data_IF_526261669076
#
_entry.id   IF_526261669076
#
_cell.length_a   1.000
_cell.length_b   1.000
_cell.length_c   1.000
_cell.angle_alpha   90.00
_cell.angle_beta   90.00
_cell.angle_gamma   90.00
#
_symmetry.space_group_name_H-M   'P 1'
#
loop_
_entity.id
_entity.type
_entity.pdbx_description
1 polymer ?
#
# COMPACT_ATOMS: atom_id res chain seq x y z
N UNK A 1 -129.36 -69.69 -8.08
CA UNK A 1 -128.00 -70.56 -8.48
C UNK A 1 -127.43 -68.38 -8.55
N UNK A 2 -128.40 -67.61 -8.66
CA UNK A 2 -127.40 -66.25 -8.34
C UNK A 2 -126.17 -65.70 -7.49
N UNK A 3 -126.27 -66.37 -6.05
CA UNK A 3 -125.53 -65.84 -5.70
C UNK A 3 -124.29 -66.89 -5.50
N UNK A 4 -124.25 -68.41 -6.36
CA UNK A 4 -122.92 -69.27 -6.75
C UNK A 4 -121.97 -68.47 -7.74
N UNK A 5 -122.80 -67.65 -8.69
CA UNK A 5 -121.92 -66.54 -9.67
C UNK A 5 -121.11 -65.42 -9.42
N UNK A 6 -121.84 -64.96 -7.79
CA UNK A 6 -120.28 -63.92 -7.29
C UNK A 6 -119.62 -65.01 -6.44
N UNK A 7 -119.44 -65.63 -6.02
CA UNK A 7 -118.72 -66.12 -5.17
C UNK A 7 -117.42 -66.69 -5.77
N UNK A 8 -117.82 -67.37 -7.08
CA UNK A 8 -116.79 -67.67 -7.87
C UNK A 8 -116.29 -66.56 -8.79
N UNK A 9 -116.49 -65.27 -9.52
CA UNK A 9 -116.06 -64.56 -9.39
C UNK A 9 -115.15 -63.86 -8.72
N UNK A 10 -115.60 -63.46 -7.55
CA UNK A 10 -114.80 -63.06 -6.43
C UNK A 10 -113.80 -63.74 -6.28
N UNK A 11 -113.55 -64.83 -6.23
CA UNK A 11 -112.97 -66.61 -6.20
C UNK A 11 -111.77 -66.10 -7.31
N UNK A 12 -112.44 -66.04 -8.51
CA UNK A 12 -111.15 -65.51 -9.68
C UNK A 12 -110.22 -64.40 -9.89
N UNK A 13 -110.98 -63.51 -9.35
CA UNK A 13 -110.33 -62.12 -9.29
C UNK A 13 -109.35 -62.23 -8.35
N UNK A 14 -109.53 -63.14 -6.89
CA UNK A 14 -108.31 -63.19 -6.21
C UNK A 14 -107.25 -64.29 -6.27
N UNK A 15 -107.39 -65.09 -7.19
CA UNK A 15 -106.85 -65.55 -7.79
C UNK A 15 -105.20 -65.16 -9.21
N UNK A 16 -105.87 -64.16 -9.64
CA UNK A 16 -104.78 -63.65 -10.38
C UNK A 16 -103.61 -62.73 -10.34
N UNK A 17 -103.44 -62.19 -8.87
CA UNK A 17 -102.42 -61.66 -8.27
C UNK A 17 -100.58 -62.85 -7.72
N UNK A 18 -101.19 -64.08 -8.43
CA UNK A 18 -100.17 -64.85 -8.15
C UNK A 18 -98.96 -65.08 -9.07
N UNK A 19 -98.35 -64.15 -9.50
CA UNK A 19 -96.68 -64.59 -10.19
C UNK A 19 -96.57 -65.67 -10.37
N UNK A 20 -96.06 -66.53 -11.17
CA UNK A 20 -95.62 -67.97 -11.11
C UNK A 20 -93.87 -67.86 -10.02
N UNK A 21 -94.05 -69.05 -9.34
CA UNK A 21 -92.79 -69.05 -8.53
C UNK A 21 -91.17 -68.79 -9.12
N UNK A 22 -91.45 -69.19 -10.17
CA UNK A 22 -90.18 -68.73 -11.59
C UNK A 22 -89.66 -67.46 -11.80
N UNK A 23 -90.89 -67.28 -12.49
CA UNK A 23 -90.37 -65.46 -12.68
C UNK A 23 -90.46 -64.63 -11.51
N UNK A 24 -90.86 -65.11 -10.46
CA UNK A 24 -91.02 -64.53 -9.35
C UNK A 24 -89.30 -64.53 -8.80
N UNK A 25 -88.97 -65.55 -8.90
CA UNK A 25 -87.18 -66.05 -8.35
C UNK A 25 -86.30 -65.47 -9.27
N UNK A 26 -86.82 -65.60 -10.42
CA UNK A 26 -86.17 -64.51 -12.19
C UNK A 26 -86.19 -63.30 -11.61
N UNK A 27 -86.97 -62.37 -11.42
CA UNK A 27 -86.74 -60.71 -11.06
C UNK A 27 -86.62 -60.53 -9.49
N UNK A 28 -86.33 -61.22 -8.77
CA UNK A 28 -85.38 -61.05 -7.52
C UNK A 28 -84.18 -61.85 -7.54
N UNK A 29 -83.52 -62.41 -8.50
CA UNK A 29 -82.08 -62.86 -8.61
C UNK A 29 -82.23 -61.44 -9.75
N UNK A 30 -82.51 -61.35 -10.60
CA UNK A 30 -81.96 -59.85 -11.52
C UNK A 30 -82.16 -58.44 -10.25
N UNK A 31 -82.99 -58.22 -9.52
CA UNK A 31 -83.05 -56.92 -8.58
C UNK A 31 -81.57 -57.39 -7.56
N UNK A 32 -81.52 -58.65 -6.97
CA UNK A 32 -79.92 -59.40 -6.53
C UNK A 32 -79.13 -58.53 -7.26
N UNK A 33 -78.96 -58.72 -8.27
CA UNK A 33 -77.71 -58.42 -8.95
C UNK A 33 -77.85 -57.03 -9.61
N UNK A 34 -78.73 -56.43 -9.47
CA UNK A 34 -78.82 -54.84 -9.74
C UNK A 34 -78.23 -54.18 -8.56
N UNK A 35 -78.84 -54.66 -7.17
CA UNK A 35 -78.05 -54.39 -6.42
C UNK A 35 -76.68 -54.56 -6.26
N UNK A 36 -76.13 -55.79 -6.07
CA UNK A 36 -74.52 -56.08 -6.43
C UNK A 36 -73.96 -54.82 -7.07
N UNK A 37 -73.72 -55.22 -8.28
CA UNK A 37 -73.36 -53.82 -9.47
C UNK A 37 -73.85 -52.65 -9.04
N UNK A 38 -74.92 -52.05 -8.23
CA UNK A 38 -75.28 -50.61 -7.51
C UNK A 38 -73.89 -50.48 -6.35
N UNK A 39 -73.89 -51.96 -5.81
CA UNK A 39 -72.81 -51.14 -4.72
C UNK A 39 -71.47 -51.65 -5.19
N UNK A 40 -71.01 -52.48 -6.66
CA UNK A 40 -69.45 -52.47 -6.54
C UNK A 40 -69.65 -51.02 -7.27
N UNK A 41 -70.50 -50.53 -7.57
CA UNK A 41 -70.54 -49.34 -8.81
C UNK A 41 -70.22 -47.96 -7.53
N UNK A 42 -70.91 -47.87 -6.36
CA UNK A 42 -70.35 -47.28 -5.41
C UNK A 42 -69.24 -47.05 -5.04
N UNK A 43 -68.60 -48.47 -4.57
CA UNK A 43 -67.32 -48.90 -4.00
C UNK A 43 -65.98 -48.30 -4.93
N UNK A 44 -65.96 -48.04 -6.22
CA UNK A 44 -65.59 -47.88 -7.48
C UNK A 44 -65.59 -46.07 -7.55
N UNK A 45 -67.17 -45.84 -7.24
CA UNK A 45 -67.03 -44.45 -6.95
C UNK A 45 -66.12 -43.77 -5.98
N UNK A 46 -66.36 -44.50 -4.80
CA UNK A 46 -65.37 -44.03 -3.29
C UNK A 46 -64.28 -44.36 -3.69
N UNK A 47 -63.91 -45.31 -4.43
CA UNK A 47 -62.52 -45.65 -4.67
C UNK A 47 -61.73 -44.20 -5.61
N UNK A 48 -62.25 -44.12 -6.37
CA UNK A 48 -62.16 -43.19 -7.47
C UNK A 48 -62.13 -41.60 -6.70
N UNK A 49 -63.07 -41.36 -6.19
CA UNK A 49 -62.87 -40.07 -4.91
C UNK A 49 -61.61 -39.80 -3.77
N UNK A 50 -61.61 -41.21 -3.57
CA UNK A 50 -60.15 -40.77 -2.73
C UNK A 50 -59.26 -40.86 -3.51
N UNK A 51 -58.90 -41.53 -4.57
CA UNK A 51 -57.39 -41.54 -5.43
C UNK A 51 -57.48 -39.79 -6.12
N UNK A 52 -58.80 -39.30 -6.26
CA UNK A 52 -59.02 -38.16 -6.87
C UNK A 52 -58.36 -36.57 -5.76
N UNK A 53 -58.75 -37.09 -4.35
CA UNK A 53 -58.52 -36.41 -3.34
C UNK A 53 -56.70 -36.86 -2.77
N UNK A 54 -56.40 -37.88 -3.48
CA UNK A 54 -55.24 -37.90 -2.64
C UNK A 54 -54.00 -37.52 -3.94
N UNK A 55 -54.49 -37.41 -5.13
CA UNK A 55 -54.20 -36.94 -6.61
C UNK A 55 -53.96 -35.38 -6.07
N UNK A 56 -55.36 -34.36 -5.73
CA UNK A 56 -55.58 -33.28 -5.58
C UNK A 56 -54.35 -32.58 -4.52
N UNK A 57 -53.97 -33.41 -3.30
CA UNK A 57 -53.34 -33.13 -2.29
C UNK A 57 -51.58 -33.37 -3.03
N UNK A 58 -51.22 -34.16 -3.76
CA UNK A 58 -50.08 -34.19 -4.33
C UNK A 58 -49.85 -33.05 -5.14
N UNK A 59 -51.03 -33.19 -6.28
CA UNK A 59 -50.76 -31.30 -7.05
C UNK A 59 -50.21 -30.26 -6.13
N UNK A 60 -51.60 -30.25 -5.08
CA UNK A 60 -51.20 -29.05 -3.77
C UNK A 60 -49.45 -29.00 -3.27
N UNK A 61 -49.02 -30.10 -2.67
CA UNK A 61 -47.59 -30.17 -2.36
C UNK A 61 -46.88 -29.72 -3.74
N UNK A 62 -46.72 -29.95 -4.77
CA UNK A 62 -45.63 -30.09 -5.69
C UNK A 62 -45.91 -28.65 -6.28
N UNK A 63 -47.48 -28.30 -6.18
CA UNK A 63 -47.29 -26.21 -6.24
C UNK A 63 -46.57 -25.80 -5.31
N UNK A 64 -46.50 -25.77 -4.07
CA UNK A 64 -46.14 -25.71 -2.73
C UNK A 64 -44.35 -25.49 -2.92
N UNK A 65 -43.82 -26.89 -3.59
CA UNK A 65 -42.36 -27.24 -3.42
C UNK A 65 -41.67 -26.35 -5.04
N UNK A 66 -42.56 -25.95 -6.04
CA UNK A 66 -42.21 -25.52 -7.24
C UNK A 66 -42.14 -23.80 -7.05
N UNK A 67 -42.92 -23.77 -6.27
CA UNK A 67 -43.16 -22.43 -5.79
C UNK A 67 -41.64 -22.01 -4.59
N UNK A 68 -41.46 -22.61 -3.94
CA UNK A 68 -40.52 -22.43 -2.66
C UNK A 68 -38.97 -22.60 -3.96
N UNK A 69 -39.24 -23.82 -4.62
CA UNK A 69 -37.78 -23.86 -5.64
C UNK A 69 -37.69 -22.40 -6.40
N UNK A 70 -38.45 -22.03 -6.83
CA UNK A 70 -39.00 -20.84 -7.57
C UNK A 70 -38.67 -19.31 -6.65
N UNK A 71 -38.68 -19.38 -5.66
CA UNK A 71 -37.99 -18.55 -4.85
C UNK A 71 -36.82 -18.54 -4.47
N UNK A 72 -36.33 -19.79 -3.90
CA UNK A 72 -34.54 -20.22 -3.90
C UNK A 72 -33.80 -19.79 -5.27
N UNK A 73 -34.55 -19.96 -6.25
CA UNK A 73 -33.32 -19.77 -7.72
C UNK A 73 -33.42 -17.91 -7.83
N UNK A 74 -34.49 -17.73 -7.55
CA UNK A 74 -34.47 -16.23 -7.57
C UNK A 74 -33.06 -14.99 -6.79
N UNK A 75 -33.67 -15.97 -5.18
CA UNK A 75 -32.25 -15.57 -4.24
C UNK A 75 -30.79 -16.17 -4.52
N UNK A 76 -31.06 -17.23 -5.36
CA UNK A 76 -29.68 -17.34 -5.55
C UNK A 76 -28.80 -16.64 -6.99
N UNK A 77 -29.72 -16.17 -8.16
CA UNK A 77 -29.86 -15.64 -8.72
C UNK A 77 -28.95 -14.19 -8.64
N UNK A 78 -29.63 -13.78 -7.52
CA UNK A 78 -29.76 -12.03 -6.86
C UNK A 78 -28.62 -12.45 -6.55
N UNK A 79 -27.86 -13.28 -5.20
CA UNK A 79 -26.41 -13.58 -4.91
C UNK A 79 -25.19 -13.64 -5.48
N UNK A 80 -25.59 -14.04 -7.10
CA UNK A 80 -24.87 -14.59 -7.93
C UNK A 80 -24.39 -13.48 -8.78
N UNK A 81 -25.10 -11.96 -8.68
CA UNK A 81 -25.23 -11.12 -9.76
C UNK A 81 -24.58 -10.34 -8.62
N UNK A 82 -24.73 -10.01 -7.57
CA UNK A 82 -23.93 -9.38 -6.38
C UNK A 82 -22.44 -9.72 -6.38
N UNK A 83 -21.87 -10.78 -6.36
CA UNK A 83 -20.77 -11.79 -5.96
C UNK A 83 -20.00 -11.72 -7.23
N UNK A 84 -20.87 -11.80 -8.61
CA UNK A 84 -20.01 -11.12 -9.68
C UNK A 84 -20.14 -9.60 -9.63
N UNK A 85 -20.70 -8.37 -9.74
CA UNK A 85 -20.54 -7.04 -9.65
C UNK A 85 -19.29 -6.90 -8.41
N UNK A 86 -19.46 -7.61 -7.21
CA UNK A 86 -18.11 -7.47 -6.34
C UNK A 86 -16.93 -7.65 -6.78
N UNK A 87 -16.85 -8.96 -7.54
CA UNK A 87 -15.84 -9.74 -8.56
C UNK A 87 -15.14 -8.50 -9.29
N UNK A 88 -15.95 -8.04 -10.40
CA UNK A 88 -15.79 -6.91 -11.12
C UNK A 88 -14.82 -6.16 -10.83
N UNK A 89 -15.55 -5.12 -9.25
CA UNK A 89 -14.92 -4.04 -8.63
C UNK A 89 -13.82 -4.86 -7.98
N UNK A 90 -13.41 -5.52 -7.49
CA UNK A 90 -12.47 -6.14 -7.03
C UNK A 90 -11.24 -6.40 -8.12
N UNK A 91 -11.75 -6.78 -9.52
CA UNK A 91 -10.73 -7.27 -10.82
C UNK A 91 -9.95 -5.37 -10.90
N UNK A 92 -11.03 -4.79 -10.53
CA UNK A 92 -10.61 -3.44 -11.34
C UNK A 92 -9.96 -2.72 -10.40
N UNK A 93 -10.39 -2.97 -9.05
CA UNK A 93 -9.33 -2.28 -7.75
C UNK A 93 -7.95 -3.10 -8.44
N UNK A 94 -8.14 -3.84 -8.63
CA UNK A 94 -6.60 -4.52 -8.54
C UNK A 94 -5.52 -4.38 -9.86
N UNK A 95 -6.46 -4.52 -11.08
CA UNK A 95 -5.70 -3.83 -12.00
C UNK A 95 -5.16 -2.32 -11.97
N UNK A 96 -5.93 -1.40 -11.19
CA UNK A 96 -5.41 -0.17 -11.19
C UNK A 96 -4.29 0.00 -10.01
N UNK A 97 -4.38 -1.40 -8.66
CA UNK A 97 -3.40 -1.43 -8.14
C UNK A 97 -1.85 -2.00 -8.57
N UNK A 98 -2.06 -2.81 -9.49
CA UNK A 98 -0.79 -3.37 -10.55
C UNK A 98 -0.66 -1.73 -11.38
N UNK A 99 -1.12 -0.97 -11.82
CA UNK A 99 -0.35 0.38 -12.62
C UNK A 99 0.06 0.99 -11.98
N UNK A 100 -0.32 1.02 -10.68
CA UNK A 100 -0.06 1.88 -9.59
C UNK A 100 1.57 1.63 -9.18
N UNK A 101 1.70 -0.08 -8.62
CA UNK A 101 3.05 -0.57 -8.71
C UNK A 101 3.75 -0.53 -9.82
N UNK A 102 3.43 -0.67 -10.57
CA UNK A 102 4.16 -0.37 -12.06
C UNK A 102 4.94 0.61 -12.42
N UNK A 103 4.25 1.80 -11.69
CA UNK A 103 4.54 3.12 -11.99
C UNK A 103 5.65 3.54 -11.06
N UNK A 104 5.32 3.20 -9.37
CA UNK A 104 6.25 2.99 -8.03
C UNK A 104 7.86 2.43 -8.70
N UNK A 105 7.33 1.02 -9.09
CA UNK A 105 8.77 0.80 -9.51
C UNK A 105 9.53 1.07 -10.66
N UNK A 106 8.99 1.56 -11.54
CA UNK A 106 9.47 2.35 -12.72
C UNK A 106 10.44 3.70 -12.11
N UNK A 107 9.80 4.24 -10.79
CA UNK A 107 9.80 5.87 -9.74
C UNK A 107 11.52 5.89 -9.11
N UNK A 108 11.38 3.99 -8.45
CA UNK A 108 12.33 3.10 -7.61
C UNK A 108 13.69 3.07 -8.41
N UNK A 109 13.49 2.59 -9.62
CA UNK A 109 14.79 2.38 -10.60
C UNK A 109 15.21 3.79 -10.39
N UNK A 110 14.58 4.58 -11.20
CA UNK A 110 14.98 5.48 -11.89
C UNK A 110 15.71 6.59 -10.75
N UNK A 111 15.15 6.28 -8.88
CA UNK A 111 15.74 7.06 -8.49
C UNK A 111 17.50 6.25 -7.80
N UNK A 112 16.86 4.68 -7.98
CA UNK A 112 18.19 3.95 -7.96
C UNK A 112 19.32 3.97 -8.39
N UNK A 113 19.34 4.75 -10.23
CA UNK A 113 20.40 4.84 -10.92
C UNK A 113 20.85 6.82 -10.68
N UNK A 114 20.07 7.25 -10.29
CA UNK A 114 20.21 8.54 -9.75
C UNK A 114 21.38 8.71 -8.45
N UNK A 115 20.86 7.79 -7.75
CA UNK A 115 21.65 7.21 -6.26
C UNK A 115 22.98 6.89 -6.59
N UNK A 116 23.19 5.94 -7.36
CA UNK A 116 24.33 5.97 -8.15
C UNK A 116 25.42 6.32 -9.21
N UNK A 117 24.59 7.39 -9.72
CA UNK A 117 25.38 8.16 -10.61
C UNK A 117 25.87 9.23 -9.66
N UNK A 118 25.29 9.37 -8.42
CA UNK A 118 25.65 10.24 -7.54
C UNK A 118 27.07 9.85 -6.40
N UNK A 119 26.62 8.95 -6.45
CA UNK A 119 27.89 8.00 -5.29
C UNK A 119 29.00 7.69 -5.98
N UNK A 120 28.94 7.39 -7.31
CA UNK A 120 30.23 7.62 -8.12
C UNK A 120 31.11 9.02 -8.75
N UNK A 121 30.27 10.05 -8.92
CA UNK A 121 30.62 11.75 -8.42
C UNK A 121 31.32 11.83 -7.34
N UNK A 122 30.59 11.70 -6.07
CA UNK A 122 31.19 11.84 -4.74
C UNK A 122 32.41 10.89 -4.73
N UNK A 123 33.01 9.60 -5.37
CA UNK A 123 33.90 8.79 -5.32
C UNK A 123 35.06 8.86 -6.18
N UNK A 124 34.82 9.93 -7.05
CA UNK A 124 35.63 10.91 -8.06
C UNK A 124 36.01 12.27 -7.14
N UNK A 125 34.98 12.66 -6.61
CA UNK A 125 35.60 14.33 -5.83
C UNK A 125 36.41 13.57 -4.69
N UNK A 126 36.05 12.56 -3.78
CA UNK A 126 37.03 12.12 -2.85
C UNK A 126 38.08 11.77 -3.65
N UNK A 127 38.80 11.10 -4.20
CA UNK A 127 39.86 10.58 -5.04
C UNK A 127 40.61 12.17 -5.58
N UNK A 128 39.88 13.06 -6.34
CA UNK A 128 40.44 14.15 -6.51
C UNK A 128 40.97 15.25 -5.51
N UNK A 129 40.10 15.50 -4.46
CA UNK A 129 40.49 15.70 -3.26
C UNK A 129 41.91 15.44 -2.76
N UNK A 130 41.91 14.12 -2.39
CA UNK A 130 43.16 13.35 -2.00
C UNK A 130 44.16 13.41 -2.50
N UNK A 131 44.13 13.39 -3.79
CA UNK A 131 45.42 13.70 -4.69
C UNK A 131 45.91 14.75 -5.03
N UNK A 132 45.06 15.77 -5.11
CA UNK A 132 45.06 17.32 -4.62
C UNK A 132 45.90 18.01 -3.76
N UNK A 133 45.85 16.78 -2.47
CA UNK A 133 46.11 17.35 -1.05
C UNK A 133 47.30 15.86 -0.34
N UNK A 134 48.06 15.44 -1.57
CA UNK A 134 48.71 14.41 -1.14
C UNK A 134 50.20 15.21 -0.17
N UNK A 135 50.20 16.09 -0.58
CA UNK A 135 51.35 17.09 0.03
C UNK A 135 51.51 17.80 1.86
N UNK A 136 50.23 16.85 1.94
CA UNK A 136 50.25 17.69 3.41
C UNK A 136 49.77 16.25 4.31
N UNK A 137 50.30 15.77 5.44
CA UNK A 137 50.51 15.61 6.24
C UNK A 137 49.01 14.81 6.97
N UNK A 138 48.79 14.20 7.96
CA UNK A 138 47.66 13.47 8.34
C UNK A 138 46.92 14.41 9.93
N UNK A 139 48.61 15.50 10.30
CA UNK A 139 48.03 16.17 11.73
C UNK A 139 47.66 17.55 10.88
N UNK A 140 47.81 17.65 9.66
CA UNK A 140 47.38 19.32 9.23
C UNK A 140 46.32 18.98 8.23
N UNK A 141 45.87 17.96 7.60
CA UNK A 141 44.83 17.89 7.16
C UNK A 141 44.26 16.53 6.90
N UNK A 142 42.84 16.15 7.08
CA UNK A 142 41.89 14.75 6.51
C UNK A 142 40.85 15.11 5.67
N UNK A 143 40.91 13.98 4.74
CA UNK A 143 39.82 14.10 3.98
C UNK A 143 39.14 12.73 4.01
N UNK A 144 37.63 12.88 4.38
CA UNK A 144 36.70 12.05 4.38
C UNK A 144 35.94 12.18 3.71
N UNK A 145 35.24 10.60 3.08
CA UNK A 145 33.41 10.85 2.83
C UNK A 145 32.60 10.30 4.14
N UNK A 146 31.70 10.65 4.54
CA UNK A 146 30.03 10.48 5.12
C UNK A 146 29.39 11.42 4.52
N UNK A 147 27.85 9.88 4.71
CA UNK A 147 26.45 10.51 4.07
C UNK A 147 26.85 11.23 3.08
N UNK A 148 28.00 10.71 1.59
CA UNK A 148 27.48 11.17 0.38
C UNK A 148 28.23 12.57 0.09
N UNK A 149 28.65 12.90 1.33
CA UNK A 149 29.88 14.14 1.30
C UNK A 149 30.77 14.17 1.54
N UNK A 150 32.20 15.41 1.17
CA UNK A 150 33.49 14.75 1.07
C UNK A 150 34.00 16.20 1.76
N UNK A 151 34.48 16.05 3.02
CA UNK A 151 34.96 16.58 4.50
C UNK A 151 36.27 16.36 3.89
N UNK A 152 36.72 17.65 4.03
CA UNK A 152 38.66 18.04 4.17
C UNK A 152 38.46 18.79 5.18
N UNK A 153 38.91 18.32 6.33
CA UNK A 153 39.32 18.86 8.17
C UNK A 153 40.80 19.19 7.82
N UNK A 154 40.85 21.17 7.68
CA UNK A 154 42.25 21.59 8.47
C UNK A 154 42.47 21.84 9.63
N UNK A 155 43.63 21.31 9.79
CA UNK A 155 43.64 22.09 11.58
C UNK A 155 43.88 23.54 11.25
N UNK A 156 43.93 24.13 12.68
CA UNK A 156 44.00 25.49 13.18
C UNK A 156 45.82 25.93 12.79
N UNK A 157 46.18 24.63 13.07
CA UNK A 157 47.77 24.84 13.07
C UNK A 157 48.41 25.65 11.51
N UNK A 158 47.86 24.83 10.65
CA UNK A 158 47.91 24.35 8.85
C UNK A 158 47.29 26.01 8.50
N UNK A 159 45.97 26.36 9.13
CA UNK A 159 45.61 27.71 8.48
C UNK A 159 45.71 28.61 8.87
N UNK A 160 45.62 29.07 10.59
CA UNK A 160 45.60 29.83 11.02
C UNK A 160 46.50 29.91 12.46
N UNK A 161 47.57 31.62 12.74
CA UNK A 161 48.17 31.40 13.83
C UNK A 161 47.12 31.67 14.94
N UNK A 162 47.41 31.44 15.94
CA UNK A 162 46.59 31.33 17.59
C UNK A 162 45.88 32.20 17.62
N UNK A 163 44.52 32.67 18.07
CA UNK A 163 44.03 33.73 18.27
C UNK A 163 43.88 34.83 16.59
N UNK A 164 44.20 34.55 15.98
CA UNK A 164 43.93 34.98 14.15
C UNK A 164 43.26 34.16 13.33
N UNK A 165 42.33 35.58 12.41
CA UNK A 165 41.78 34.67 11.33
C UNK A 165 42.51 35.24 10.43
N UNK A 166 43.59 35.32 10.42
CA UNK A 166 44.26 35.83 8.34
C UNK A 166 45.14 34.39 8.33
N UNK A 167 44.97 33.99 7.05
CA UNK A 167 45.57 32.52 7.12
C UNK A 167 46.88 32.49 6.75
N UNK A 168 47.63 31.91 6.93
CA UNK A 168 48.68 31.16 6.62
C UNK A 168 49.56 31.22 5.21
N UNK A 169 50.47 31.10 5.27
CA UNK A 169 51.16 30.66 3.67
C UNK A 169 50.65 29.59 3.62
N UNK A 170 51.40 28.61 4.33
CA UNK A 170 51.23 26.95 4.06
C UNK A 170 49.47 26.54 3.84
N UNK A 171 48.39 27.49 4.72
CA UNK A 171 47.28 26.75 4.54
C UNK A 171 46.61 27.56 3.18
N UNK A 172 47.15 28.80 2.51
CA UNK A 172 47.07 29.41 1.46
C UNK A 172 47.26 28.27 0.63
N UNK A 173 48.56 27.68 0.01
CA UNK A 173 48.72 26.11 -0.53
C UNK A 173 47.76 25.18 -0.80
N UNK A 174 47.48 24.85 0.39
CA UNK A 174 45.85 23.87 0.64
C UNK A 174 45.23 24.50 0.36
N UNK A 175 44.47 25.57 0.38
CA UNK A 175 43.29 26.24 -0.24
C UNK A 175 43.59 26.22 -2.28
N UNK A 176 44.65 26.06 -2.33
CA UNK A 176 45.26 26.59 -4.08
C UNK A 176 44.68 24.90 -4.65
N UNK A 177 45.18 24.21 -3.68
CA UNK A 177 45.06 22.77 -4.02
C UNK A 177 43.86 22.23 -4.29
N UNK A 178 43.20 22.79 -3.27
CA UNK A 178 41.54 22.69 -3.14
C UNK A 178 41.22 23.35 -3.77
N UNK A 179 40.78 24.26 -4.10
CA UNK A 179 40.86 25.23 -5.31
C UNK A 179 40.27 24.84 -6.73
N UNK A 180 41.65 24.45 -7.56
CA UNK A 180 41.50 23.79 -8.28
C UNK A 180 40.94 22.27 -8.85
N UNK A 181 40.56 21.69 -8.10
CA UNK A 181 39.38 20.68 -7.65
C UNK A 181 37.93 20.94 -7.55
N UNK A 182 37.79 22.60 -7.05
CA UNK A 182 36.81 23.27 -6.88
C UNK A 182 36.16 23.69 -8.03
N UNK A 183 37.13 24.45 -8.98
CA UNK A 183 36.85 25.02 -10.12
C UNK A 183 36.55 23.97 -11.05
N UNK A 184 36.77 22.56 -11.17
CA UNK A 184 35.92 21.57 -11.94
C UNK A 184 34.70 21.13 -11.82
N UNK A 185 34.20 21.18 -10.55
CA UNK A 185 32.70 20.39 -9.94
C UNK A 185 31.78 21.96 -10.18
N UNK A 186 30.86 21.73 -10.63
CA UNK A 186 29.66 22.85 -11.18
C UNK A 186 28.48 22.26 -10.58
N UNK A 187 28.51 21.33 -9.97
CA UNK A 187 27.45 20.30 -9.57
C UNK A 187 27.13 19.94 -7.69
N UNK A 188 28.10 20.93 -7.02
CA UNK A 188 28.28 20.89 -5.54
C UNK A 188 28.08 21.92 -5.05
N UNK A 189 27.48 21.72 -3.42
CA UNK A 189 27.64 22.90 -2.56
C UNK A 189 28.77 22.32 -1.69
N UNK A 190 29.31 23.58 -1.29
CA UNK A 190 30.80 24.43 -0.59
C UNK A 190 31.04 24.72 0.72
N UNK A 191 30.36 24.41 1.65
CA UNK A 191 30.28 24.53 2.96
C UNK A 191 31.33 24.94 3.72
N UNK A 192 31.93 25.59 4.53
CA UNK A 192 32.81 26.00 4.87
C UNK A 192 32.87 26.47 6.04
N UNK A 193 32.90 25.41 7.21
CA UNK A 193 32.14 25.46 8.75
C UNK A 193 33.68 25.77 9.43
N UNK A 194 34.02 26.89 10.53
CA UNK A 194 34.83 26.95 11.44
C UNK A 194 34.40 26.40 12.52
N UNK A 195 35.47 26.01 13.33
CA UNK A 195 34.88 24.86 14.61
C UNK A 195 36.17 25.79 15.79
N UNK A 196 36.21 25.63 17.21
CA UNK A 196 36.74 26.39 17.91
C UNK A 196 37.05 24.90 18.81
N UNK A 197 37.99 25.15 20.44
CA UNK A 197 38.28 24.71 21.10
C UNK A 197 37.15 25.02 22.14
N UNK A 198 37.14 24.27 23.53
CA UNK A 198 35.83 24.55 24.23
C UNK A 198 36.69 26.27 25.51
N UNK A 199 38.22 26.47 24.84
CA UNK A 199 39.03 27.77 25.73
C UNK A 199 38.11 28.66 25.42
N UNK A 200 37.05 29.51 26.28
CA UNK A 200 37.02 31.09 25.95
C UNK A 200 37.59 32.05 25.13
N UNK A 201 37.52 32.51 24.01
CA UNK A 201 38.19 33.83 23.51
C UNK A 201 37.34 34.95 23.94
N UNK A 202 38.08 35.83 24.46
CA UNK A 202 36.97 37.97 24.31
C UNK A 202 38.17 38.43 23.88
N UNK A 203 38.76 39.08 22.62
CA UNK A 203 39.33 40.36 22.31
C UNK A 203 38.55 41.23 21.86
N UNK A 204 39.59 42.36 21.38
CA UNK A 204 38.75 43.59 20.19
C UNK A 204 38.09 43.20 19.39
N UNK A 205 38.59 42.14 18.50
CA UNK A 205 37.78 41.41 17.11
C UNK A 205 37.56 40.14 17.44
N UNK A 206 37.48 39.23 18.77
CA UNK A 206 36.12 38.19 18.59
C UNK A 206 35.68 38.65 20.04
N UNK A 207 34.13 38.27 20.08
CA UNK A 207 33.26 38.84 21.21
C UNK A 207 33.82 37.22 21.77
N UNK A 208 33.37 36.07 21.46
CA UNK A 208 33.43 34.93 21.46
C UNK A 208 34.16 34.05 20.63
N UNK A 209 33.73 32.54 20.89
CA UNK A 209 34.11 31.30 19.88
C UNK A 209 33.37 31.21 18.99
N UNK A 210 32.16 31.97 18.93
CA UNK A 210 31.14 32.12 17.78
C UNK A 210 31.50 33.21 16.22
N UNK A 211 32.38 34.11 16.97
CA UNK A 211 32.87 35.29 16.00
C UNK A 211 33.93 34.69 15.85
N UNK A 212 34.74 34.02 16.58
CA UNK A 212 36.42 33.55 16.01
C UNK A 212 35.91 32.22 14.55
N UNK A 213 35.24 31.29 14.84
CA UNK A 213 34.68 30.63 13.83
C UNK A 213 34.01 30.69 12.53
N UNK A 214 33.14 31.77 12.75
CA UNK A 214 32.08 32.35 11.74
C UNK A 214 33.62 33.30 10.41
N UNK A 215 34.26 34.39 11.50
CA UNK A 215 35.32 34.89 10.32
C UNK A 215 36.45 34.35 9.97
N UNK A 216 36.56 32.95 10.88
CA UNK A 216 37.87 32.00 10.18
C UNK A 216 36.93 31.69 8.95
N UNK A 217 36.20 31.08 8.83
CA UNK A 217 35.32 30.17 7.85
C UNK A 217 34.91 31.72 5.99
N UNK A 218 35.18 32.70 7.07
CA UNK A 218 34.62 33.67 6.06
C UNK A 218 36.08 33.99 5.18
N UNK A 219 37.21 33.72 5.77
CA UNK A 219 38.49 34.41 5.13
C UNK A 219 38.80 33.19 4.82
N UNK A 220 38.62 31.63 4.58
CA UNK A 220 38.82 31.05 3.69
C UNK A 220 38.02 31.12 2.50
N UNK A 221 36.98 31.38 2.93
CA UNK A 221 35.95 31.63 2.01
C UNK A 221 36.09 32.66 0.65
N UNK A 222 36.96 33.71 1.47
CA UNK A 222 37.01 34.99 0.58
C UNK A 222 38.73 34.68 -0.28
N UNK A 223 39.57 33.81 0.09
CA UNK A 223 40.70 33.74 -0.41
C UNK A 223 40.33 32.63 -1.63
N UNK A 224 39.54 31.29 -1.58
CA UNK A 224 38.78 30.87 -2.65
C UNK A 224 38.25 31.41 -3.57
N UNK A 225 37.36 32.34 -3.19
CA UNK A 225 36.59 32.97 -4.23
C UNK A 225 37.22 34.76 -4.75
N UNK A 226 38.37 34.95 -4.30
CA UNK A 226 38.82 36.18 -4.62
C UNK A 226 40.24 35.52 -5.36
N UNK A 227 41.25 34.97 -4.51
CA UNK A 227 42.29 34.48 -4.83
C UNK A 227 42.65 33.25 -5.86
N UNK A 228 41.21 32.30 -5.83
CA UNK A 228 41.16 31.37 -6.39
C UNK A 228 40.17 30.88 -7.50
N UNK A 229 39.07 31.94 -7.85
CA UNK A 229 38.17 32.17 -8.38
C UNK A 229 37.05 30.88 -8.52
N UNK A 230 37.08 30.20 -6.98
CA UNK A 230 35.87 29.62 -6.47
C UNK A 230 34.85 30.10 -6.23
N UNK A 231 33.41 29.77 -7.87
CA UNK A 231 32.35 30.59 -8.10
C UNK A 231 31.59 30.73 -6.47
N UNK A 232 31.50 32.49 -6.30
CA UNK A 232 30.85 32.57 -4.57
C UNK A 232 29.32 31.69 -4.92
N UNK A 233 28.68 31.55 -5.80
CA UNK A 233 27.17 31.10 -5.72
C UNK A 233 27.25 29.40 -5.11
N UNK A 234 28.31 28.54 -5.13
CA UNK A 234 28.84 27.46 -4.78
C UNK A 234 29.27 27.32 -3.27
N UNK A 235 29.68 28.20 -2.60
CA UNK A 235 30.43 28.55 -1.47
C UNK A 235 30.03 29.09 -0.27
N UNK A 236 29.32 28.66 1.20
CA UNK A 236 29.21 29.52 2.05
C UNK A 236 30.05 28.97 3.43
N UNK A 237 30.02 30.18 4.04
CA UNK A 237 30.67 30.08 5.10
C UNK A 237 29.82 30.04 6.62
N UNK A 238 30.23 29.18 7.22
CA UNK A 238 29.85 28.57 8.64
C UNK A 238 29.94 28.80 9.94
N UNK A 239 29.86 29.25 11.17
CA UNK A 239 30.51 28.83 12.13
C UNK A 239 29.72 28.19 12.88
N UNK A 240 30.93 27.22 13.90
CA UNK A 240 29.89 25.65 14.76
C UNK A 240 30.52 26.56 16.38
N UNK A 241 31.47 27.48 16.48
CA UNK A 241 32.15 27.65 17.97
C UNK A 241 32.73 26.55 18.26
N UNK A 242 32.85 25.81 19.39
CA UNK A 242 33.14 24.99 20.13
C UNK A 242 32.10 23.89 20.19
N UNK A 243 30.68 23.95 20.03
CA UNK A 243 30.15 23.22 20.41
C UNK A 243 29.58 21.66 19.61
N UNK A 244 30.72 21.66 18.47
CA UNK A 244 31.03 20.49 17.80
C UNK A 244 32.13 19.92 17.82
N UNK A 245 32.23 19.22 18.64
CA UNK A 245 33.64 19.08 19.37
C UNK A 245 33.97 17.74 18.69
N UNK A 246 34.89 17.17 18.07
CA UNK A 246 35.48 15.78 17.72
C UNK A 246 36.28 14.90 18.37
N UNK A 247 36.70 15.63 19.49
CA UNK A 247 37.66 14.77 20.59
C UNK A 247 37.73 15.41 21.87
N UNK A 248 38.00 15.23 22.76
CA UNK A 248 38.39 15.85 24.23
C UNK A 248 38.73 16.88 24.40
N UNK A 249 38.44 18.11 24.67
CA UNK A 249 38.34 19.09 25.30
C UNK A 249 39.51 19.20 26.66
N UNK A 250 38.94 18.49 27.01
CA UNK A 250 39.91 18.24 28.71
C UNK A 250 41.78 18.34 28.15
N UNK A 251 42.30 17.34 26.84
CA UNK A 251 43.17 17.28 26.39
C UNK A 251 44.00 17.79 25.44
N UNK A 252 44.99 18.44 25.91
CA UNK A 252 45.65 19.54 24.56
C UNK A 252 45.71 19.07 23.16
N UNK A 253 45.89 17.65 23.35
CA UNK A 253 45.96 16.95 21.56
C UNK A 253 44.21 16.96 21.31
N UNK A 254 43.19 16.65 22.29
CA UNK A 254 42.25 16.70 21.68
C UNK A 254 41.40 18.33 21.16
N UNK A 255 41.89 19.14 22.07
CA UNK A 255 41.73 20.56 21.62
C UNK A 255 42.28 21.20 20.17
N UNK A 256 43.64 20.76 20.25
CA UNK A 256 44.06 20.75 19.20
C UNK A 256 43.51 20.01 17.83
N UNK A 257 42.57 18.98 17.47
CA UNK A 257 41.73 18.68 16.75
C UNK A 257 40.30 19.08 16.66
N UNK A 258 39.76 19.78 17.67
CA UNK A 258 38.81 20.82 17.55
C UNK A 258 38.57 22.05 16.86
N UNK A 259 39.70 22.53 17.21
CA UNK A 259 40.09 23.48 16.45
C UNK A 259 40.64 23.08 14.86
N UNK A 260 39.52 23.31 14.17
CA UNK A 260 39.83 23.15 12.27
C UNK A 260 38.50 23.78 11.77
N UNK A 261 38.95 23.82 10.89
CA UNK A 261 38.20 24.23 9.60
C UNK A 261 37.79 23.10 8.95
N UNK A 262 36.57 22.78 8.53
CA UNK A 262 35.81 21.65 7.60
C UNK A 262 35.25 22.41 6.32
N UNK A 263 35.64 21.73 5.43
CA UNK A 263 35.26 22.08 3.80
C UNK A 263 34.57 21.09 3.59
N UNK A 264 33.54 21.09 3.75
CA UNK A 264 32.39 19.86 3.45
C UNK A 264 32.09 20.06 1.70
N UNK A 265 32.30 19.33 0.69
CA UNK A 265 30.88 19.51 -0.77
C UNK A 265 29.94 18.64 -0.31
N UNK A 266 29.29 19.53 -0.84
CA UNK A 266 28.00 17.86 -0.90
C UNK A 266 27.66 18.38 -2.46
N UNK A 267 27.27 17.15 -3.10
CA UNK A 267 26.09 16.88 -4.31
C UNK A 267 25.10 17.84 -4.00
N UNK A 268 24.90 18.37 -5.10
CA UNK A 268 23.40 18.91 -5.35
C UNK A 268 22.40 18.22 -5.78
N UNK A 269 21.45 18.21 -4.54
CA UNK A 269 20.24 17.20 -5.09
C UNK A 269 18.55 17.83 -5.51
N UNK A 270 19.15 19.06 -6.26
CA UNK A 270 17.63 19.62 -6.82
C UNK A 270 16.58 18.54 -7.53
N UNK A 271 17.51 17.82 -8.52
CA UNK A 271 17.30 17.07 -9.49
C UNK A 271 16.28 15.72 -8.97
N UNK A 272 17.17 15.34 -7.77
CA UNK A 272 16.37 14.02 -7.39
C UNK A 272 15.06 14.32 -5.90
N UNK A 273 15.56 15.60 -5.62
CA UNK A 273 14.26 16.44 -4.89
C UNK A 273 12.91 16.82 -6.02
N UNK A 274 12.77 17.35 -6.79
CA UNK A 274 11.94 17.50 -7.61
C UNK A 274 11.17 16.27 -8.07
N UNK A 275 11.61 14.73 -8.37
CA UNK A 275 11.34 13.43 -8.58
C UNK A 275 10.14 13.34 -6.77
N UNK A 276 10.25 13.84 -6.18
CA UNK A 276 10.08 13.10 -4.93
C UNK A 276 8.84 14.12 -4.99
N UNK A 277 8.64 15.25 -5.41
CA UNK A 277 7.28 15.77 -5.72
C UNK A 277 6.21 15.28 -6.36
#
# INVERSE_FOLDING_TARGET
MKRLLFISVSALLLCSSCVSKKKYLLAENGRLEAIGRGDALKEELIKCKDDNDALNNRIAALIRDTTTMGRDIRNYQTMLNTNMGEQDKLNALLQQKMSELDERERTINELQDMMNAQNAKVQNLLSSVKDALLGFNSDELTVTEKNGKVYVAMSDKLLFQSGSAKVDKRGKEALAKLAEVLNKQNDIDVYIEGHTDSKPINTAQFKDNWDLSVIRATSVVRILTKDYGVNPLQIQPCGRGEFMPVADNETADGRSKNRRTEIIMAPKLDKLMQMLQ
#
